data_IF_706340025539
#
_entry.id   IF_706340025539
#
_cell.length_a   1.000
_cell.length_b   1.000
_cell.length_c   1.000
_cell.angle_alpha   90.00
_cell.angle_beta   90.00
_cell.angle_gamma   90.00
#
_symmetry.space_group_name_H-M   'P 1'
#
loop_
_entity.id
_entity.type
_entity.pdbx_description
1 polymer ?
#
# COMPACT_ATOMS: atom_id res chain seq x y z
N UNK A 1 -16.72 -58.34 -34.96
CA UNK A 1 -18.25 -57.85 -35.24
C UNK A 1 -18.52 -56.53 -34.71
N UNK A 2 -19.69 -56.19 -35.59
CA UNK A 2 -20.45 -54.61 -35.43
C UNK A 2 -20.07 -53.61 -34.18
N UNK A 3 -19.79 -52.74 -34.86
CA UNK A 3 -20.04 -50.93 -34.51
C UNK A 3 -21.13 -50.89 -33.16
N UNK A 4 -20.96 -49.86 -32.37
CA UNK A 4 -21.39 -48.85 -32.00
C UNK A 4 -21.30 -47.32 -31.53
N UNK A 5 -21.09 -46.12 -32.39
CA UNK A 5 -20.91 -45.18 -32.02
C UNK A 5 -22.23 -44.53 -31.48
N UNK A 6 -21.92 -43.29 -30.52
CA UNK A 6 -23.37 -42.65 -30.71
C UNK A 6 -22.75 -41.35 -30.08
N UNK A 7 -22.94 -40.39 -30.57
CA UNK A 7 -22.52 -39.01 -30.07
C UNK A 7 -23.69 -38.02 -29.40
N UNK A 8 -23.47 -37.03 -29.02
CA UNK A 8 -24.10 -36.00 -28.52
C UNK A 8 -24.01 -35.05 -27.31
N UNK A 9 -24.13 -34.27 -26.78
CA UNK A 9 -24.23 -32.91 -26.14
C UNK A 9 -23.92 -33.16 -24.19
N UNK A 10 -23.64 -32.21 -24.08
CA UNK A 10 -24.00 -30.89 -24.03
C UNK A 10 -22.65 -30.22 -23.49
N UNK A 11 -22.91 -28.81 -23.62
CA UNK A 11 -21.87 -27.65 -22.65
C UNK A 11 -23.31 -26.94 -21.71
N UNK A 12 -22.12 -27.63 -20.34
CA UNK A 12 -22.82 -26.12 -19.32
C UNK A 12 -21.24 -25.95 -18.88
N UNK A 13 -21.10 -24.56 -18.59
CA UNK A 13 -20.23 -23.86 -17.90
C UNK A 13 -20.44 -23.65 -16.39
N UNK A 14 -19.68 -23.99 -15.34
CA UNK A 14 -20.00 -23.26 -13.89
C UNK A 14 -18.23 -22.55 -13.91
N UNK A 15 -18.40 -21.30 -14.20
CA UNK A 15 -17.43 -20.62 -13.21
C UNK A 15 -17.30 -20.35 -11.93
N UNK A 16 -16.24 -21.15 -11.35
CA UNK A 16 -16.74 -21.02 -10.01
C UNK A 16 -15.50 -20.97 -9.03
N UNK A 17 -14.60 -19.84 -9.51
CA UNK A 17 -13.20 -19.06 -8.66
C UNK A 17 -13.52 -18.01 -9.30
N UNK A 18 -12.80 -16.53 -8.31
CA UNK A 18 -12.12 -16.66 -7.05
C UNK A 18 -13.02 -15.70 -6.00
N UNK A 19 -13.08 -16.03 -4.88
CA UNK A 19 -12.55 -15.03 -3.91
C UNK A 19 -11.33 -14.14 -3.75
N UNK A 20 -11.07 -13.19 -4.86
CA UNK A 20 -9.90 -12.62 -4.94
C UNK A 20 -9.29 -11.70 -3.01
N UNK A 21 -9.49 -12.48 -2.38
CA UNK A 21 -8.90 -11.88 -1.13
C UNK A 21 -7.30 -11.80 -1.42
N UNK A 22 -6.84 -11.03 -2.12
CA UNK A 22 -5.33 -10.42 -2.33
C UNK A 22 -4.69 -10.31 -0.93
N UNK A 23 -3.63 -11.58 -1.90
CA UNK A 23 -2.91 -11.95 -0.73
C UNK A 23 -1.79 -10.82 -1.05
N UNK A 24 -1.43 -10.50 0.46
CA UNK A 24 -0.23 -9.51 0.06
C UNK A 24 1.26 -9.59 -0.78
N UNK A 25 1.50 -8.66 -2.05
CA UNK A 25 2.74 -9.40 -2.37
C UNK A 25 4.08 -9.65 -1.77
N UNK A 26 4.32 -10.80 -1.38
CA UNK A 26 5.71 -11.09 -0.76
C UNK A 26 6.43 -11.27 -1.54
N UNK A 27 7.81 -10.27 -1.46
CA UNK A 27 9.15 -10.41 -2.21
C UNK A 27 10.02 -11.01 -1.14
N UNK A 28 10.93 -12.37 -1.78
CA UNK A 28 12.13 -12.94 -1.01
C UNK A 28 12.99 -11.65 -1.15
N UNK A 29 13.25 -10.45 -2.32
CA UNK A 29 14.27 -9.78 -2.08
C UNK A 29 13.99 -8.52 -1.70
N UNK A 30 14.74 -7.56 -1.44
CA UNK A 30 14.53 -6.15 -0.63
C UNK A 30 13.74 -5.46 -1.54
N UNK A 31 12.87 -5.65 -2.30
CA UNK A 31 11.87 -4.79 -2.84
C UNK A 31 10.50 -4.99 -3.23
N UNK A 32 9.35 -4.50 -2.58
CA UNK A 32 7.88 -5.29 -2.98
C UNK A 32 7.67 -4.12 -3.29
N UNK A 33 5.99 -4.53 -3.98
CA UNK A 33 5.25 -3.41 -4.68
C UNK A 33 3.56 -4.49 -4.92
N UNK A 34 2.95 -3.42 -4.66
CA UNK A 34 1.39 -3.79 -4.59
C UNK A 34 0.90 -2.72 -4.64
N UNK A 35 -0.54 -2.69 -5.69
CA UNK A 35 -1.40 -2.06 -6.01
C UNK A 35 -2.57 -3.02 -6.31
N UNK A 36 -3.71 -1.67 -5.91
CA UNK A 36 -4.99 -2.37 -5.62
C UNK A 36 -6.55 -1.11 -6.76
N UNK A 37 -7.33 -1.88 -7.21
CA UNK A 37 -7.95 -1.37 -8.08
C UNK A 37 -9.60 -1.05 -7.35
N UNK A 38 -10.06 -0.14 -6.69
CA UNK A 38 -11.59 -0.32 -6.39
C UNK A 38 -12.38 0.75 -7.44
N UNK A 39 -13.45 0.17 -7.71
CA UNK A 39 -14.74 0.83 -8.48
C UNK A 39 -15.15 1.62 -7.73
N UNK A 40 -15.50 3.07 -8.92
CA UNK A 40 -16.12 4.34 -8.07
C UNK A 40 -17.24 4.75 -9.09
N UNK A 41 -17.12 4.18 -10.59
CA UNK A 41 -18.35 4.35 -11.62
C UNK A 41 -17.85 3.57 -12.52
N UNK A 42 -18.54 3.11 -13.59
CA UNK A 42 -18.24 2.56 -14.44
C UNK A 42 -16.96 2.59 -15.85
N UNK A 43 -16.30 4.04 -15.29
CA UNK A 43 -14.99 4.64 -16.01
C UNK A 43 -14.24 4.91 -15.32
N UNK A 44 -14.44 5.03 -14.02
CA UNK A 44 -13.20 5.30 -12.93
C UNK A 44 -13.11 4.53 -11.81
N UNK A 45 -12.08 4.35 -11.27
CA UNK A 45 -11.15 3.09 -10.08
C UNK A 45 -10.43 3.78 -9.78
N UNK A 46 -10.37 3.84 -8.48
CA UNK A 46 -9.65 4.43 -7.08
C UNK A 46 -8.56 3.39 -7.48
N UNK A 47 -7.13 3.49 -7.46
CA UNK A 47 -5.94 2.83 -7.30
C UNK A 47 -4.96 3.34 -5.88
N UNK A 48 -5.04 2.17 -5.41
CA UNK A 48 -4.22 2.75 -4.05
C UNK A 48 -2.74 1.82 -4.52
N UNK A 49 -1.22 2.16 -3.98
CA UNK A 49 -0.24 1.51 -4.73
C UNK A 49 0.59 1.30 -3.19
N UNK A 50 1.24 0.59 -2.83
CA UNK A 50 2.37 0.38 -1.69
C UNK A 50 3.25 0.10 -2.62
N UNK A 51 4.72 0.68 -1.92
CA UNK A 51 6.23 0.34 -2.35
C UNK A 51 6.90 0.57 -1.47
N UNK A 52 8.31 -0.40 -0.96
CA UNK A 52 8.91 -0.88 -0.52
C UNK A 52 10.52 -1.41 -0.95
N UNK A 53 11.25 -0.98 -0.21
CA UNK A 53 12.56 -0.85 -1.00
C UNK A 53 13.34 -0.83 0.18
N UNK A 54 13.92 -1.98 0.99
CA UNK A 54 14.56 -2.51 1.87
C UNK A 54 15.92 -2.86 1.69
N UNK A 55 17.07 -2.06 2.07
CA UNK A 55 18.64 -2.54 1.66
C UNK A 55 19.37 -2.56 2.87
N UNK A 56 19.75 -3.48 2.98
CA UNK A 56 20.66 -4.31 4.38
C UNK A 56 22.10 -3.11 4.29
N UNK A 57 22.94 -3.13 3.52
CA UNK A 57 23.72 -2.80 3.52
C UNK A 57 24.06 -0.98 4.05
N UNK A 58 22.52 -0.39 3.50
CA UNK A 58 22.11 0.63 4.39
C UNK A 58 21.82 1.20 5.26
N UNK A 59 21.13 0.11 6.03
CA UNK A 59 20.05 -0.06 7.60
C UNK A 59 18.93 0.55 7.35
N UNK A 60 18.49 1.02 6.33
CA UNK A 60 17.03 1.17 5.65
C UNK A 60 15.97 0.34 4.41
N UNK A 61 14.77 1.01 4.67
CA UNK A 61 13.68 0.82 3.91
C UNK A 61 12.99 2.07 3.66
N UNK A 62 13.44 3.06 2.10
CA UNK A 62 12.49 3.45 1.59
C UNK A 62 10.86 3.07 1.64
N UNK A 63 9.59 3.93 1.66
CA UNK A 63 8.36 3.61 0.89
C UNK A 63 8.17 4.87 0.06
N UNK A 64 7.03 3.78 -0.21
CA UNK A 64 6.06 5.20 -0.73
C UNK A 64 4.28 4.44 -1.01
N UNK A 65 3.50 5.24 -0.56
CA UNK A 65 2.36 4.76 -0.43
C UNK A 65 1.21 5.93 -1.04
N UNK A 66 0.45 5.59 -1.62
CA UNK A 66 -0.55 6.72 -2.69
C UNK A 66 -1.51 6.23 -3.12
N UNK A 67 -2.52 7.12 -3.55
CA UNK A 67 -3.87 6.89 -3.90
C UNK A 67 -3.93 7.90 -5.28
N UNK A 68 -4.92 7.16 -6.65
CA UNK A 68 -5.11 7.97 -7.57
C UNK A 68 -6.19 7.59 -7.80
N UNK A 69 -6.63 8.47 -9.16
CA UNK A 69 -7.80 7.86 -10.02
C UNK A 69 -7.52 7.17 -11.06
N UNK A 70 -7.57 5.85 -11.11
CA UNK A 70 -7.59 5.29 -12.81
C UNK A 70 -8.47 5.84 -13.65
N UNK A 71 -8.39 6.04 -14.78
CA UNK A 71 -9.26 6.00 -15.93
C UNK A 71 -8.72 5.47 -17.22
N UNK A 72 -9.51 5.21 -18.50
CA UNK A 72 -9.46 4.80 -19.59
C UNK A 72 -8.02 5.31 -20.02
N UNK A 73 -7.73 7.01 -19.61
CA UNK A 73 -6.99 7.75 -20.53
C UNK A 73 -5.64 7.72 -19.50
N UNK A 74 -5.63 6.75 -18.05
CA UNK A 74 -4.48 6.35 -17.56
C UNK A 74 -4.91 7.08 -15.70
N UNK A 75 -3.52 7.16 -15.02
CA UNK A 75 -3.85 7.81 -13.75
C UNK A 75 -4.12 9.46 -13.93
N UNK A 76 -4.57 9.92 -12.86
CA UNK A 76 -5.46 10.85 -12.47
C UNK A 76 -5.12 11.33 -10.88
N UNK A 77 -5.64 12.65 -10.62
CA UNK A 77 -5.60 12.99 -9.47
C UNK A 77 -6.80 13.06 -8.66
N UNK A 78 -7.16 14.07 -7.86
CA UNK A 78 -8.59 13.84 -7.50
C UNK A 78 -9.02 15.54 -7.84
N UNK A 79 -10.27 15.23 -7.58
CA UNK A 79 -10.97 16.96 -7.57
C UNK A 79 -11.02 17.92 -6.72
N UNK A 80 -11.31 19.00 -6.63
CA UNK A 80 -11.10 20.67 -6.18
C UNK A 80 -11.83 20.32 -4.82
N UNK A 81 -12.98 19.88 -4.77
CA UNK A 81 -13.33 19.82 -3.62
C UNK A 81 -12.89 18.06 -2.70
N UNK A 82 -11.74 17.39 -2.87
CA UNK A 82 -10.93 16.62 -2.23
C UNK A 82 -11.53 16.65 -0.94
N UNK A 83 -11.55 15.64 0.05
CA UNK A 83 -11.08 15.53 1.09
C UNK A 83 -10.60 14.01 1.27
N UNK A 84 -9.53 13.48 1.48
CA UNK A 84 -9.15 12.30 2.06
C UNK A 84 -8.31 11.99 3.18
N UNK A 85 -8.35 10.50 3.77
CA UNK A 85 -7.66 10.30 4.89
C UNK A 85 -6.77 9.02 4.23
N UNK A 86 -5.70 8.83 4.47
CA UNK A 86 -4.80 7.86 3.78
C UNK A 86 -3.88 7.40 5.47
N UNK A 87 -4.71 6.06 6.13
CA UNK A 87 -3.99 5.62 6.70
C UNK A 87 -3.03 4.28 6.88
N UNK A 88 -1.46 4.13 6.97
CA UNK A 88 -0.42 3.89 6.75
C UNK A 88 -0.16 2.91 7.96
N UNK A 89 -0.27 1.60 7.96
CA UNK A 89 0.44 0.68 9.20
C UNK A 89 2.22 0.01 8.98
N UNK A 90 2.76 0.38 9.65
CA UNK A 90 4.10 -0.13 9.34
C UNK A 90 4.28 -1.51 10.28
N UNK A 91 4.68 -2.99 9.65
CA UNK A 91 4.47 -3.65 11.30
C UNK A 91 5.60 -4.85 10.39
N UNK A 92 6.34 -5.45 11.76
CA UNK A 92 7.16 -6.81 11.37
C UNK A 92 6.34 -7.87 12.15
N UNK A 93 6.72 -9.02 11.61
CA UNK A 93 6.35 -10.59 12.50
C UNK A 93 7.25 -10.97 13.45
N UNK A 94 8.49 -9.88 13.62
CA UNK A 94 9.23 -10.03 14.48
C UNK A 94 9.37 -9.35 15.68
N UNK A 95 8.79 -9.45 17.03
CA UNK A 95 8.72 -8.83 18.31
C UNK A 95 10.07 -8.11 18.25
N UNK A 96 11.21 -8.97 17.91
CA UNK A 96 12.47 -7.86 18.07
C UNK A 96 12.83 -7.16 16.80
N UNK A 97 12.25 -6.74 15.91
CA UNK A 97 12.58 -5.15 15.04
C UNK A 97 11.88 -4.71 15.62
N UNK A 98 12.77 -3.71 15.85
CA UNK A 98 12.44 -1.87 15.92
C UNK A 98 12.21 -1.24 14.75
N UNK A 99 10.79 -0.12 14.59
CA UNK A 99 11.10 0.08 13.16
C UNK A 99 10.50 1.97 13.40
N UNK A 100 11.58 2.31 13.05
CA UNK A 100 11.44 3.85 13.38
C UNK A 100 11.37 4.53 12.13
N UNK A 101 10.45 5.25 12.10
CA UNK A 101 9.39 5.53 11.10
C UNK A 101 9.45 7.25 10.56
N UNK A 102 10.17 7.19 9.52
CA UNK A 102 10.14 9.10 9.17
C UNK A 102 9.86 9.19 7.79
N UNK A 103 8.76 10.23 7.88
CA UNK A 103 7.64 10.65 6.41
C UNK A 103 8.66 12.02 5.82
N UNK A 104 9.00 12.01 4.82
CA UNK A 104 9.45 13.49 4.14
C UNK A 104 8.17 14.33 4.08
N UNK A 105 8.59 15.72 3.80
CA UNK A 105 7.57 17.07 3.90
C UNK A 105 7.72 17.72 4.67
N UNK A 106 8.00 17.42 5.81
CA UNK A 106 7.96 18.34 7.05
C UNK A 106 9.13 19.62 7.03
N UNK A 107 8.99 20.31 7.68
CA UNK A 107 9.67 22.04 7.30
C UNK A 107 10.43 22.13 8.93
N UNK A 108 11.93 22.42 8.48
CA UNK A 108 12.73 22.67 9.90
C UNK A 108 13.32 21.31 10.30
N UNK A 109 13.98 21.66 11.67
CA UNK A 109 14.23 20.46 12.38
C UNK A 109 14.05 19.02 12.51
N UNK A 110 12.56 19.05 12.22
CA UNK A 110 11.48 18.07 12.53
C UNK A 110 11.01 17.67 11.35
N UNK A 111 12.33 17.67 10.11
CA UNK A 111 11.27 17.87 8.20
C UNK A 111 10.79 15.83 7.83
N UNK A 112 11.59 15.24 8.82
CA UNK A 112 10.90 13.85 8.34
C UNK A 112 10.21 13.25 9.55
N UNK A 113 9.69 13.91 10.31
CA UNK A 113 8.31 13.83 11.13
C UNK A 113 7.13 13.93 10.30
N UNK A 114 6.94 14.28 9.00
CA UNK A 114 5.53 14.15 8.85
C UNK A 114 5.34 15.56 7.93
N UNK A 115 4.70 15.86 6.75
CA UNK A 115 4.48 17.57 5.89
C UNK A 115 3.20 17.96 7.16
N UNK A 116 2.85 19.34 6.14
CA UNK A 116 1.86 19.47 6.73
C UNK A 116 0.49 18.30 6.45
N UNK A 117 -0.24 18.30 7.28
CA UNK A 117 -1.69 17.15 6.96
C UNK A 117 -0.28 15.70 7.47
N UNK A 118 0.53 15.22 7.40
CA UNK A 118 1.27 13.42 8.14
C UNK A 118 1.31 13.58 9.29
N UNK A 119 1.16 12.69 9.74
CA UNK A 119 1.56 12.69 11.89
C UNK A 119 1.98 10.81 11.21
N UNK A 120 3.11 10.67 11.94
CA UNK A 120 3.57 9.58 12.49
C UNK A 120 3.44 9.27 13.95
N UNK A 121 2.57 8.15 14.21
CA UNK A 121 2.37 7.72 15.82
C UNK A 121 3.36 6.02 15.98
N UNK A 122 4.10 6.31 17.05
CA UNK A 122 4.86 5.09 17.15
C UNK A 122 4.47 4.70 18.06
N UNK A 123 3.89 3.06 18.32
CA UNK A 123 3.36 2.85 19.56
C UNK A 123 4.55 1.92 20.26
N UNK A 124 5.78 1.64 20.01
CA UNK A 124 6.37 0.89 19.86
C UNK A 124 6.81 -0.92 19.22
N UNK A 125 5.12 -1.04 18.66
CA UNK A 125 4.83 -2.48 18.20
C UNK A 125 4.66 -1.48 16.55
N UNK A 126 3.69 -1.81 16.49
CA UNK A 126 3.25 -0.92 14.87
C UNK A 126 3.73 0.53 15.07
N UNK A 127 4.04 0.86 13.70
CA UNK A 127 3.66 2.59 13.67
C UNK A 127 3.16 2.63 12.40
N UNK A 128 2.05 3.82 13.18
CA UNK A 128 1.34 4.18 11.75
C UNK A 128 1.23 5.63 11.55
N UNK A 129 1.25 5.99 10.64
CA UNK A 129 1.19 7.35 9.71
C UNK A 129 -0.18 7.50 9.07
N UNK A 130 -0.62 8.46 9.43
CA UNK A 130 -2.42 9.48 8.93
C UNK A 130 -1.95 10.70 8.44
N UNK A 131 -1.85 10.79 6.29
CA UNK A 131 -1.85 11.75 5.98
C UNK A 131 -3.49 12.30 5.29
N UNK A 132 -3.36 13.90 5.57
CA UNK A 132 -5.02 13.90 5.10
C UNK A 132 -4.75 15.12 4.14
N UNK A 133 -5.47 14.59 2.73
CA UNK A 133 -5.23 15.57 1.86
C UNK A 133 -6.62 16.16 1.33
N UNK A 134 -6.09 17.54 1.20
CA UNK A 134 -7.41 17.98 0.40
C UNK A 134 -6.84 19.12 -0.80
N UNK A 135 -8.37 19.08 -1.65
CA UNK A 135 -8.15 20.12 -2.85
C UNK A 135 -7.57 19.30 -3.95
N UNK A 136 -7.83 19.86 -4.96
CA UNK A 136 -7.29 19.43 -6.65
C UNK A 136 -5.64 19.53 -6.68
N UNK A 137 -4.99 18.07 -7.11
CA UNK A 137 -3.79 18.43 -7.80
C UNK A 137 -3.72 17.11 -8.55
N UNK A 138 -2.11 16.96 -9.07
CA UNK A 138 -1.79 15.57 -10.10
C UNK A 138 -1.75 14.65 -9.07
N UNK A 139 -2.00 13.48 -9.09
CA UNK A 139 -1.39 11.88 -8.58
C UNK A 139 -0.35 12.04 -7.42
N UNK A 140 1.14 12.80 -7.31
CA UNK A 140 2.03 12.98 -6.69
C UNK A 140 1.69 13.67 -5.35
N UNK A 141 0.35 14.78 -5.21
CA UNK A 141 0.17 14.80 -4.18
C UNK A 141 -0.44 14.09 -3.57
N UNK A 142 -1.02 13.12 -3.65
CA UNK A 142 -1.55 12.19 -2.64
C UNK A 142 -0.86 11.09 -2.60
N UNK A 143 0.48 11.18 -2.72
CA UNK A 143 1.65 10.28 -2.25
C UNK A 143 2.29 10.60 -0.85
N UNK A 144 2.60 9.50 -0.19
CA UNK A 144 3.34 9.41 0.93
C UNK A 144 4.72 8.78 1.35
N UNK A 145 5.70 9.34 1.14
CA UNK A 145 6.84 8.92 0.78
C UNK A 145 7.80 8.74 1.76
N UNK A 146 8.71 7.83 2.42
CA UNK A 146 9.58 7.88 3.50
C UNK A 146 10.44 7.10 3.70
N UNK A 147 10.58 7.25 4.79
CA UNK A 147 12.13 5.55 5.48
C UNK A 147 11.76 5.16 6.81
N UNK A 148 12.32 3.87 6.84
CA UNK A 148 12.03 3.02 7.59
C UNK A 148 13.13 3.02 8.43
N UNK A 149 13.94 2.90 9.13
CA UNK A 149 14.88 2.16 9.73
C UNK A 149 14.68 1.00 10.59
N UNK A 150 15.48 -0.14 10.17
CA UNK A 150 14.88 -1.29 11.01
C UNK A 150 16.45 -1.93 11.99
N UNK A 151 15.90 -1.71 13.31
CA UNK A 151 16.95 -2.21 14.54
C UNK A 151 16.86 -3.34 15.01
N UNK A 152 17.39 -3.97 15.78
CA UNK A 152 17.12 -5.08 16.86
C UNK A 152 17.09 -4.39 18.27
N UNK A 153 15.93 -4.78 19.03
CA UNK A 153 15.74 -4.48 20.07
C UNK A 153 16.29 -4.26 20.79
N UNK A 154 17.26 -5.06 21.19
CA UNK A 154 18.27 -5.76 22.31
C UNK A 154 19.76 -4.94 22.24
N UNK A 155 20.06 -4.93 21.15
CA UNK A 155 21.39 -4.53 20.55
C UNK A 155 21.60 -3.18 19.75
N UNK A 156 20.28 -2.15 19.14
CA UNK A 156 20.49 -0.99 18.96
C UNK A 156 20.82 -1.35 17.36
N UNK A 157 21.23 -2.70 16.93
CA UNK A 157 22.07 -2.82 15.57
C UNK A 157 20.95 -3.05 14.31
N UNK A 158 21.16 -2.76 12.86
CA UNK A 158 20.25 -3.41 11.86
C UNK A 158 20.31 -4.84 11.92
N UNK A 159 18.87 -4.43 11.94
CA UNK A 159 18.12 -6.06 12.01
C UNK A 159 18.01 -7.06 10.58
N UNK A 160 19.17 -7.86 9.86
CA UNK A 160 18.95 -8.58 8.98
C UNK A 160 18.26 -9.59 9.00
N UNK A 161 17.05 -9.69 8.16
CA UNK A 161 16.68 -10.71 8.16
C UNK A 161 14.77 -10.32 8.74
N UNK A 162 14.87 -9.16 8.88
CA UNK A 162 13.79 -8.63 9.63
C UNK A 162 12.20 -8.48 8.63
N UNK A 163 11.46 -9.25 8.54
CA UNK A 163 10.03 -9.08 7.54
C UNK A 163 9.64 -7.15 7.89
N UNK A 164 9.51 -6.47 7.14
CA UNK A 164 8.60 -5.10 6.70
C UNK A 164 7.57 -5.27 6.25
N UNK A 165 6.21 -4.81 6.71
CA UNK A 165 4.65 -4.95 5.68
C UNK A 165 4.15 -3.92 6.37
N UNK A 166 4.27 -3.24 5.24
CA UNK A 166 3.59 -2.08 5.17
C UNK A 166 1.92 -1.77 4.61
N UNK A 167 1.34 -1.42 4.85
CA UNK A 167 0.17 -1.76 4.71
C UNK A 167 -0.76 -0.47 4.84
N UNK A 168 -1.81 0.24 3.64
CA UNK A 168 -2.02 1.34 3.50
C UNK A 168 -3.57 1.16 3.04
N UNK A 169 -4.70 2.08 3.28
CA UNK A 169 -5.57 2.49 3.19
C UNK A 169 -6.37 4.13 3.35
N UNK A 170 -7.09 4.23 2.54
CA UNK A 170 -7.28 5.40 2.28
C UNK A 170 -9.25 5.43 2.11
N UNK A 171 -9.51 6.54 3.01
CA UNK A 171 -10.95 7.20 2.84
C UNK A 171 -10.47 8.78 1.46
N UNK A 172 -12.20 8.04 0.96
CA UNK A 172 -12.08 9.18 -0.36
C UNK A 172 -13.39 9.74 0.00
N UNK A 173 -13.44 11.20 -0.22
CA UNK A 173 -14.51 11.71 -0.05
C UNK A 173 -14.66 12.80 -0.60
N UNK A 174 -15.63 13.34 -1.87
CA UNK A 174 -15.94 14.27 -3.12
C UNK A 174 -16.98 14.29 -3.67
N UNK A 175 -17.80 15.03 -3.80
CA UNK A 175 -19.05 15.43 -4.98
C UNK A 175 -19.60 13.89 -5.28
N UNK A 176 -20.69 13.55 -4.88
CA UNK A 176 -20.66 12.15 -4.98
C UNK A 176 -20.76 10.73 -5.05
N UNK A 177 -19.08 10.86 -4.11
CA UNK A 177 -18.26 9.91 -3.78
C UNK A 177 -17.74 9.99 -2.24
N UNK A 178 -18.17 8.84 -1.74
CA UNK A 178 -17.42 9.01 -0.03
C UNK A 178 -17.41 7.24 -0.35
N UNK A 179 -15.98 6.84 -0.09
CA UNK A 179 -15.73 5.48 -0.24
C UNK A 179 -14.43 5.83 0.60
N UNK A 180 -14.07 4.23 1.40
CA UNK A 180 -13.26 3.34 2.02
C UNK A 180 -12.48 2.12 0.94
N UNK A 181 -11.50 2.58 0.59
CA UNK A 181 -10.65 1.43 -0.56
C UNK A 181 -10.10 0.35 0.93
N UNK A 182 -10.07 -0.77 0.35
CA UNK A 182 -9.47 -1.53 0.85
C UNK A 182 -8.07 -2.05 0.96
N UNK A 183 -7.50 -2.21 2.28
CA UNK A 183 -5.69 -2.46 2.18
C UNK A 183 -4.86 -2.60 0.72
N UNK A 184 -4.13 -2.24 0.53
CA UNK A 184 -2.44 -2.35 0.06
C UNK A 184 -1.79 -2.48 0.45
N UNK A 185 -1.31 -3.72 0.58
CA UNK A 185 -0.03 -4.65 1.61
C UNK A 185 0.74 -4.81 0.78
N UNK A 186 2.59 -4.05 0.54
CA UNK A 186 3.46 -4.66 0.79
C UNK A 186 4.68 -5.62 1.32
N UNK A 187 4.86 -6.29 1.38
CA UNK A 187 5.50 -7.17 2.15
C UNK A 187 6.67 -7.64 1.75
N UNK A 188 7.75 -7.26 2.44
CA UNK A 188 9.74 -7.78 1.69
C UNK A 188 10.36 -8.24 3.05
N UNK A 189 11.39 -8.82 2.95
CA UNK A 189 12.59 -9.35 3.70
C UNK A 189 13.37 -8.07 3.69
N UNK A 190 14.26 -7.95 4.81
CA UNK A 190 15.66 -7.04 4.66
C UNK A 190 16.43 -7.57 4.79
N UNK A 191 17.49 -7.89 3.60
CA UNK A 191 17.92 -8.56 3.14
C UNK A 191 19.60 -7.90 2.87
#
# INVERSE_FOLDING_TARGET
>A
MKRRAWSAGWVLAAVGALMIGGQPAVAAAGTADASKLFPIDPATQLQTHAWLDCQASAGLCNFTVGAALQTPDGLTGFPADLWARQSTVIRSLQRTAYMDVHTAGGEGPWGDRGGPGTKVFKDGGPSEITSLYGGAGPPEKYQTHGTIVVSDLATGQPKVGASVILCTHIQVVYTGVNITGPATCAQTVYE
#
